data_IF_040194214912
#
_entry.id   IF_040194214912
#
_cell.length_a   1.000
_cell.length_b   1.000
_cell.length_c   1.000
_cell.angle_alpha   90.00
_cell.angle_beta   90.00
_cell.angle_gamma   90.00
#
_symmetry.space_group_name_H-M   'P 1'
#
loop_
_entity.id
_entity.type
_entity.pdbx_description
1 polymer ?
#
# COMPACT_ATOMS: atom_id res chain seq x y z
N UNK A 1 -4.56 2.44 -10.63
CA UNK A 1 -4.08 1.10 -9.74
C UNK A 1 -3.09 2.09 -8.21
N UNK A 2 -3.79 1.17 -7.08
CA UNK A 2 -3.40 1.73 -5.54
C UNK A 2 -2.52 0.79 -4.80
N UNK A 3 -1.66 1.15 -4.49
CA UNK A 3 -1.12 0.12 -3.41
C UNK A 3 -1.54 0.15 -2.14
N UNK A 4 -2.06 -0.99 -1.39
CA UNK A 4 -2.57 -0.27 0.10
C UNK A 4 -1.91 -1.57 1.30
N UNK A 5 -1.23 -0.62 2.15
CA UNK A 5 -0.42 -1.78 3.07
C UNK A 5 -1.49 -1.92 4.54
N UNK A 6 -1.72 -2.84 4.71
CA UNK A 6 -3.57 -3.01 5.61
C UNK A 6 -2.31 -3.71 7.04
N UNK A 7 -2.70 -2.92 8.11
CA UNK A 7 -2.48 -3.44 9.41
C UNK A 7 -3.34 -4.60 10.17
N UNK A 8 -2.73 -5.40 10.76
CA UNK A 8 -3.56 -5.73 12.62
C UNK A 8 -3.61 -4.56 13.40
N UNK A 9 -4.47 -5.60 14.42
CA UNK A 9 -4.76 -3.67 15.58
C UNK A 9 -3.30 -3.83 16.43
N UNK A 10 -2.20 -4.30 16.59
CA UNK A 10 -0.74 -4.60 17.18
C UNK A 10 -0.04 -3.51 16.27
N UNK A 11 -0.57 -3.57 15.17
CA UNK A 11 0.72 -2.90 13.84
C UNK A 11 2.13 -4.09 13.73
N UNK A 12 1.55 -5.51 14.19
CA UNK A 12 3.08 -5.89 13.90
C UNK A 12 3.30 -6.79 12.66
N UNK A 13 1.84 -7.47 12.04
CA UNK A 13 1.71 -8.14 10.60
C UNK A 13 1.20 -7.17 9.86
N UNK A 14 1.50 -7.02 8.56
CA UNK A 14 0.86 -6.31 7.68
C UNK A 14 0.80 -6.95 6.35
N UNK A 15 -0.34 -6.75 5.38
CA UNK A 15 -0.01 -6.98 4.01
C UNK A 15 -0.34 -6.20 2.77
N UNK A 16 -0.26 -6.44 1.32
CA UNK A 16 -0.11 -5.72 0.90
C UNK A 16 -1.52 -6.06 0.08
N UNK A 17 -2.20 -5.03 -0.61
CA UNK A 17 -3.22 -5.20 -1.36
C UNK A 17 -3.08 -4.21 -2.62
N UNK A 18 -3.20 -4.44 -3.90
CA UNK A 18 -2.96 -3.56 -4.82
C UNK A 18 -4.69 -3.93 -5.50
N UNK A 19 -5.28 -2.24 -5.41
CA UNK A 19 -6.56 -2.14 -6.21
C UNK A 19 -6.19 -1.64 -7.70
N UNK A 20 -6.80 -2.57 -8.59
CA UNK A 20 -6.80 -1.59 -10.44
C UNK A 20 -8.46 -1.60 -10.29
N UNK A 21 -8.48 -0.08 -11.29
CA UNK A 21 -9.50 0.23 -11.63
C UNK A 21 -9.22 0.93 -12.90
N UNK A 22 -8.61 0.58 -13.55
CA UNK A 22 -7.96 1.30 -15.17
C UNK A 22 -8.96 0.95 -15.74
N UNK A 23 -10.16 0.33 -15.79
CA UNK A 23 -11.42 -0.17 -16.55
C UNK A 23 -12.82 0.29 -15.37
N UNK A 24 -13.57 0.97 -16.57
CA UNK A 24 -14.34 1.69 -15.92
C UNK A 24 -15.32 1.04 -14.61
N UNK A 25 -15.48 -0.21 -14.97
CA UNK A 25 -16.63 -0.97 -14.46
C UNK A 25 -16.00 -2.38 -13.72
N UNK A 26 -14.65 -2.49 -13.49
CA UNK A 26 -14.08 -3.51 -12.98
C UNK A 26 -13.37 -2.97 -11.77
N UNK A 27 -13.35 -3.65 -10.64
CA UNK A 27 -12.53 -3.74 -9.69
C UNK A 27 -11.88 -4.46 -9.49
N UNK A 28 -10.55 -4.64 -9.71
CA UNK A 28 -8.97 -6.01 -9.72
C UNK A 28 -8.71 -5.74 -8.32
N UNK A 29 -8.76 -7.08 -7.25
CA UNK A 29 -8.59 -6.77 -6.10
C UNK A 29 -7.50 -7.92 -6.26
N UNK A 30 -5.82 -7.67 -6.01
CA UNK A 30 -5.12 -8.74 -6.44
C UNK A 30 -3.79 -8.58 -4.42
N UNK A 31 -4.47 -9.53 -3.51
CA UNK A 31 -3.26 -9.82 -2.26
C UNK A 31 -2.61 -11.06 -2.62
N UNK A 32 -1.33 -10.42 -2.52
CA UNK A 32 0.15 -11.29 -2.50
C UNK A 32 -0.04 -12.71 -1.60
N UNK A 33 -0.73 -12.47 -0.69
CA UNK A 33 -0.73 -13.50 0.11
C UNK A 33 0.17 -13.50 1.20
N UNK A 34 0.89 -12.33 1.07
CA UNK A 34 2.47 -12.62 1.96
C UNK A 34 2.31 -11.63 3.43
N UNK A 35 2.70 -11.83 4.92
CA UNK A 35 2.79 -11.36 6.21
C UNK A 35 4.17 -10.81 6.00
N UNK A 36 4.24 -9.45 5.79
CA UNK A 36 5.36 -8.33 6.29
C UNK A 36 5.46 -7.92 7.70
N UNK A 37 6.76 -7.95 8.47
CA UNK A 37 7.14 -6.91 9.40
C UNK A 37 7.31 -6.02 9.04
N UNK A 38 6.97 -4.67 9.70
CA UNK A 38 7.18 -3.31 10.30
C UNK A 38 8.45 -3.28 9.17
N UNK A 39 9.87 -3.40 8.99
CA UNK A 39 10.74 -3.34 8.01
C UNK A 39 10.80 -3.30 6.98
N UNK A 40 10.58 -4.30 6.70
CA UNK A 40 10.00 -5.01 4.82
C UNK A 40 8.90 -4.20 4.48
N UNK A 41 7.71 -3.60 5.04
CA UNK A 41 6.71 -2.77 4.39
C UNK A 41 7.41 -1.73 4.46
N UNK A 42 8.31 -0.84 5.29
CA UNK A 42 9.08 -0.10 5.03
C UNK A 42 10.10 0.09 3.71
N UNK A 43 10.60 -1.23 3.77
CA UNK A 43 11.74 -1.28 2.29
C UNK A 43 10.42 -1.06 1.00
N UNK A 44 9.75 -1.92 1.13
CA UNK A 44 8.39 -1.59 0.42
C UNK A 44 7.88 -0.62 -0.22
N UNK A 45 7.80 0.29 1.03
CA UNK A 45 7.27 1.90 0.24
C UNK A 45 8.34 2.75 -0.21
N UNK A 46 9.81 2.43 0.35
CA UNK A 46 10.49 2.95 -0.20
C UNK A 46 11.25 2.44 -1.44
N UNK A 47 11.20 1.52 -1.83
CA UNK A 47 10.96 0.78 -3.63
C UNK A 47 10.00 1.60 -4.39
N UNK A 48 8.91 1.98 -3.81
CA UNK A 48 7.49 2.67 -5.04
C UNK A 48 7.70 4.12 -4.75
N UNK A 49 8.74 4.33 -3.40
CA UNK A 49 9.21 6.29 -4.10
C UNK A 49 10.79 6.32 -3.72
N UNK A 50 11.49 5.75 -4.45
CA UNK A 50 12.91 6.07 -4.75
C UNK A 50 13.70 6.90 -4.58
N UNK A 51 12.85 7.91 -4.43
CA UNK A 51 13.56 9.80 -4.75
C UNK A 51 13.55 10.72 -3.05
N UNK A 52 12.58 10.16 -2.21
CA UNK A 52 12.27 10.85 -1.15
C UNK A 52 11.91 12.09 -1.59
N UNK A 53 11.70 12.63 -2.96
CA UNK A 53 11.15 14.23 -2.88
C UNK A 53 9.93 14.37 -3.02
N UNK A 54 9.57 14.62 -1.59
CA UNK A 54 8.51 15.44 -1.21
C UNK A 54 8.19 16.61 -1.82
N UNK A 55 8.24 16.88 -2.72
CA UNK A 55 7.74 18.33 -3.39
C UNK A 55 6.97 17.90 -4.75
N UNK A 56 5.58 17.96 -4.45
CA UNK A 56 4.18 18.00 -5.07
C UNK A 56 3.70 16.91 -6.50
N UNK A 57 4.40 15.86 -6.29
CA UNK A 57 3.40 15.13 -7.62
C UNK A 57 3.52 13.12 -7.16
N UNK A 58 4.64 12.69 -5.90
CA UNK A 58 4.84 11.26 -6.15
C UNK A 58 3.47 11.21 -4.92
N UNK A 59 3.01 9.82 -4.92
CA UNK A 59 1.93 9.10 -3.63
C UNK A 59 2.41 9.64 -2.65
N UNK A 60 1.54 9.82 -1.54
CA UNK A 60 1.58 10.95 -0.06
C UNK A 60 1.04 9.64 0.30
N UNK A 61 2.11 8.88 1.06
CA UNK A 61 1.49 7.37 1.91
C UNK A 61 0.44 8.31 3.40
N UNK A 62 -1.11 7.61 3.09
CA UNK A 62 -1.73 7.98 4.03
C UNK A 62 -2.09 6.88 4.48
N UNK A 63 -2.45 7.37 6.03
CA UNK A 63 -3.20 6.43 6.77
C UNK A 63 -4.40 6.51 7.01
N UNK A 64 -5.17 5.24 7.64
CA UNK A 64 -6.51 5.27 7.23
C UNK A 64 -7.05 4.48 8.11
N UNK A 65 -8.57 4.33 8.74
CA UNK A 65 -8.91 2.75 10.14
C UNK A 65 -9.52 2.13 9.14
N UNK A 66 -9.68 1.69 8.12
CA UNK A 66 -10.03 1.22 6.67
C UNK A 66 -11.03 1.87 5.09
N UNK A 67 -11.28 1.09 4.70
CA UNK A 67 -11.48 1.20 3.51
C UNK A 67 -13.21 1.06 3.12
N UNK A 68 -13.75 1.63 2.84
CA UNK A 68 -15.19 1.96 2.68
C UNK A 68 -15.89 1.50 1.05
#
# INVERSE_FOLDING_TARGET
KLCIIASNNTQSVFRVLNIDRMEPLELVLADDGVEYTQEQVWELVQTLDPGGRSRANTSRAVSAFGIV
#
